data_IF_912311273686
#
_entry.id   IF_912311273686
#
_cell.length_a   1.000
_cell.length_b   1.000
_cell.length_c   1.000
_cell.angle_alpha   90.00
_cell.angle_beta   90.00
_cell.angle_gamma   90.00
#
_symmetry.space_group_name_H-M   'P 1'
#
loop_
_entity.id
_entity.type
_entity.pdbx_description
1 polymer ?
#
# COMPACT_ATOMS: atom_id res chain seq x y z
N UNK A 1 6.41 21.08 -17.33
CA UNK A 1 4.32 21.66 -17.36
C UNK A 1 4.33 21.94 -15.96
N UNK A 2 3.68 22.95 -15.38
CA UNK A 2 3.13 23.17 -14.18
C UNK A 2 1.58 22.73 -14.61
N UNK A 3 1.38 22.43 -13.00
CA UNK A 3 -0.89 21.50 -13.16
C UNK A 3 -1.13 22.75 -13.71
N UNK A 4 -0.61 24.04 -13.48
CA UNK A 4 -1.57 25.23 -14.21
C UNK A 4 -1.58 25.24 -15.68
N UNK A 5 -0.46 24.79 -16.23
CA UNK A 5 -0.22 24.99 -18.03
C UNK A 5 -0.95 23.90 -18.52
N UNK A 6 -1.24 22.56 -17.45
CA UNK A 6 -2.29 21.52 -17.94
C UNK A 6 -3.49 21.52 -17.95
N UNK A 7 -3.80 22.18 -17.19
CA UNK A 7 -5.51 22.57 -16.38
C UNK A 7 -5.87 23.76 -17.54
N UNK A 8 -4.80 24.37 -17.97
CA UNK A 8 -5.13 25.30 -19.16
C UNK A 8 -5.31 24.95 -20.30
N UNK A 9 -4.23 24.34 -20.48
CA UNK A 9 -4.25 23.57 -22.18
C UNK A 9 -5.89 22.30 -22.18
N UNK A 10 -6.78 21.71 -21.05
CA UNK A 10 -7.73 21.19 -20.67
C UNK A 10 -9.13 22.48 -21.03
N UNK A 11 -8.89 23.91 -20.89
CA UNK A 11 -9.83 24.62 -21.16
C UNK A 11 -10.68 24.43 -22.98
N UNK A 12 -11.53 24.30 -23.24
CA UNK A 12 -12.37 24.23 -24.24
C UNK A 12 -12.83 23.16 -24.55
N UNK A 13 -11.86 21.53 -23.94
CA UNK A 13 -12.06 20.57 -24.54
C UNK A 13 -12.90 19.82 -23.30
N UNK A 14 -13.89 18.90 -23.30
CA UNK A 14 -14.50 18.09 -22.79
C UNK A 14 -13.92 16.96 -22.39
N UNK A 15 -13.96 16.38 -21.46
CA UNK A 15 -13.36 15.82 -20.25
C UNK A 15 -14.20 14.81 -19.75
N UNK A 16 -13.82 14.01 -19.61
CA UNK A 16 -14.47 12.46 -18.93
C UNK A 16 -13.77 11.91 -17.85
N UNK A 17 -13.93 11.66 -16.21
CA UNK A 17 -13.53 11.30 -15.86
C UNK A 17 -14.37 10.38 -14.57
N UNK A 18 -13.69 8.76 -14.90
CA UNK A 18 -14.13 7.42 -14.90
C UNK A 18 -13.88 7.26 -13.18
N UNK A 19 -15.02 6.55 -12.26
CA UNK A 19 -15.06 6.33 -11.19
C UNK A 19 -15.14 7.47 -10.64
N UNK A 20 -15.89 7.43 -9.49
CA UNK A 20 -16.28 8.62 -8.52
C UNK A 20 -15.99 8.42 -7.19
N UNK A 21 -14.80 8.01 -7.36
CA UNK A 21 -14.65 7.09 -5.82
C UNK A 21 -13.40 8.30 -5.28
N UNK A 22 -12.59 8.06 -4.35
CA UNK A 22 -12.02 8.74 -3.37
C UNK A 22 -10.47 9.53 -4.26
N UNK A 23 -9.93 8.54 -4.82
CA UNK A 23 -8.81 8.73 -5.52
C UNK A 23 -9.46 10.28 -6.66
N UNK A 24 -10.74 9.93 -7.33
CA UNK A 24 -11.09 10.89 -8.51
C UNK A 24 -11.30 11.97 -7.59
N UNK A 25 -12.25 12.61 -6.72
CA UNK A 25 -13.11 13.22 -6.18
C UNK A 25 -11.89 14.68 -6.03
N UNK A 26 -10.71 14.50 -5.58
CA UNK A 26 -10.04 15.78 -5.34
C UNK A 26 -10.17 16.28 -7.34
N UNK A 27 -9.44 15.28 -8.26
CA UNK A 27 -9.49 15.74 -9.37
C UNK A 27 -10.91 16.04 -10.03
N UNK A 28 -12.25 15.82 -9.56
CA UNK A 28 -13.13 16.45 -10.15
C UNK A 28 -13.19 17.39 -9.63
N UNK A 29 -13.04 17.96 -8.55
CA UNK A 29 -13.17 19.71 -7.75
C UNK A 29 -12.14 20.06 -8.61
N UNK A 30 -10.54 20.04 -8.95
CA UNK A 30 -10.15 20.13 -9.32
C UNK A 30 -10.13 21.12 -10.51
N UNK A 31 -10.56 20.19 -11.88
CA UNK A 31 -11.30 19.90 -12.94
C UNK A 31 -12.33 21.37 -12.91
N UNK A 32 -13.13 21.56 -11.88
CA UNK A 32 -14.24 21.90 -11.73
C UNK A 32 -13.90 23.60 -11.41
N UNK A 33 -13.19 23.77 -10.73
CA UNK A 33 -12.44 24.76 -10.07
C UNK A 33 -12.05 25.46 -11.24
N UNK A 34 -10.97 25.00 -11.64
CA UNK A 34 -10.53 25.59 -13.17
C UNK A 34 -11.41 25.59 -14.54
N UNK A 35 -12.67 25.91 -14.55
CA UNK A 35 -13.56 25.71 -15.31
C UNK A 35 -13.28 25.01 -16.51
N UNK A 36 -13.25 23.39 -16.35
CA UNK A 36 -12.89 22.52 -16.94
C UNK A 36 -14.53 21.81 -17.50
N UNK A 37 -15.10 21.49 -18.50
CA UNK A 37 -16.17 21.02 -18.77
C UNK A 37 -15.78 19.29 -18.79
N UNK A 38 -16.42 18.70 -17.64
CA UNK A 38 -16.30 17.55 -17.18
C UNK A 38 -17.86 16.99 -16.91
N UNK A 39 -17.66 15.78 -17.16
CA UNK A 39 -18.54 14.60 -17.42
C UNK A 39 -18.08 13.51 -16.36
N UNK A 40 -18.77 13.20 -15.22
CA UNK A 40 -18.57 12.42 -14.09
C UNK A 40 -19.17 10.89 -14.50
N UNK A 41 -18.37 9.71 -14.63
CA UNK A 41 -18.87 8.39 -15.20
C UNK A 41 -18.66 7.90 -14.15
N UNK A 42 -19.77 7.10 -13.68
CA UNK A 42 -19.54 5.73 -12.83
C UNK A 42 -20.44 4.56 -12.80
N UNK A 43 -20.24 3.39 -12.38
CA UNK A 43 -21.49 2.34 -12.82
C UNK A 43 -22.34 2.38 -11.79
N UNK A 44 -22.44 2.96 -10.65
CA UNK A 44 -23.01 3.31 -9.11
C UNK A 44 -24.14 4.00 -9.96
N UNK A 45 -25.50 4.13 -9.57
CA UNK A 45 -26.45 5.33 -10.37
C UNK A 45 -26.57 6.29 -9.24
N UNK A 46 -27.32 7.45 -9.42
CA UNK A 46 -27.57 8.42 -8.20
C UNK A 46 -28.01 7.92 -7.02
N UNK A 47 -28.84 7.25 -7.08
CA UNK A 47 -28.83 6.93 -5.06
C UNK A 47 -28.12 6.19 -4.46
N UNK A 48 -26.80 5.60 -4.96
CA UNK A 48 -25.99 4.84 -4.32
C UNK A 48 -24.45 5.69 -4.07
N UNK A 49 -24.83 7.13 -5.12
CA UNK A 49 -23.76 8.27 -4.85
C UNK A 49 -24.46 9.34 -3.80
N UNK A 50 -25.79 9.41 -3.77
CA UNK A 50 -26.23 10.09 -2.70
C UNK A 50 -25.83 11.48 -2.65
N UNK A 51 -25.61 12.09 -1.81
CA UNK A 51 -25.25 13.73 -2.00
C UNK A 51 -24.42 14.13 -2.85
N UNK A 52 -22.54 13.14 -2.99
CA UNK A 52 -22.10 12.97 -4.00
C UNK A 52 -22.82 13.44 -5.45
N UNK A 53 -23.74 13.32 -6.00
CA UNK A 53 -24.44 13.49 -7.05
C UNK A 53 -24.57 14.92 -6.88
N UNK A 54 -25.63 15.33 -6.00
CA UNK A 54 -25.66 16.58 -6.22
C UNK A 54 -24.73 17.30 -5.97
N UNK A 55 -23.72 17.70 -5.19
CA UNK A 55 -22.57 18.52 -5.26
C UNK A 55 -21.77 18.23 -6.59
N UNK A 56 -21.95 17.59 -7.24
CA UNK A 56 -20.37 17.63 -8.73
C UNK A 56 -21.76 18.26 -10.04
N UNK A 57 -23.36 17.77 -9.40
CA UNK A 57 -24.19 18.56 -10.70
C UNK A 57 -24.60 20.38 -9.99
N UNK A 58 -24.43 20.65 -8.60
CA UNK A 58 -24.47 21.82 -8.63
C UNK A 58 -22.91 22.46 -8.81
N UNK A 59 -21.86 21.73 -9.04
CA UNK A 59 -20.82 22.54 -9.71
C UNK A 59 -20.61 22.46 -10.76
N UNK A 60 -21.83 22.02 -11.94
CA UNK A 60 -21.59 22.13 -13.40
C UNK A 60 -21.28 21.16 -13.55
N UNK A 61 -20.88 19.44 -13.29
CA UNK A 61 -20.60 18.56 -13.43
C UNK A 61 -21.46 17.95 -14.45
N UNK A 62 -21.44 17.34 -15.70
CA UNK A 62 -22.70 16.32 -15.93
C UNK A 62 -22.38 15.00 -15.30
N UNK A 63 -23.09 14.02 -15.28
CA UNK A 63 -23.31 13.02 -14.68
C UNK A 63 -23.81 11.53 -15.54
N UNK A 64 -22.98 10.62 -15.92
CA UNK A 64 -23.39 9.62 -16.88
C UNK A 64 -23.24 8.40 -15.85
N UNK A 65 -23.95 7.94 -15.19
CA UNK A 65 -24.25 6.74 -14.09
C UNK A 65 -25.10 5.14 -14.75
N UNK A 66 -24.63 4.79 -13.67
CA UNK A 66 -25.52 3.45 -14.31
C UNK A 66 -24.36 1.99 -14.88
N UNK A 67 -25.29 1.04 -15.81
CA UNK A 67 -24.43 -0.02 -16.15
C UNK A 67 -23.94 0.56 -17.58
N UNK A 68 -24.34 1.45 -18.37
CA UNK A 68 -24.37 2.13 -19.24
C UNK A 68 -23.19 3.29 -19.49
N UNK A 69 -22.33 3.75 -18.42
CA UNK A 69 -21.28 4.61 -18.26
C UNK A 69 -20.48 4.69 -18.70
N UNK A 70 -19.93 3.93 -19.53
CA UNK A 70 -18.75 4.09 -20.31
C UNK A 70 -18.93 3.62 -22.09
N UNK A 71 -20.59 3.80 -22.29
CA UNK A 71 -21.49 3.85 -23.56
C UNK A 71 -21.14 4.91 -24.33
N UNK A 72 -20.27 5.07 -25.71
CA UNK A 72 -20.37 6.65 -26.74
C UNK A 72 -19.19 7.58 -25.86
N UNK A 73 -18.30 6.83 -25.23
CA UNK A 73 -17.74 7.97 -24.45
C UNK A 73 -16.32 8.64 -26.06
N UNK A 74 -16.26 10.23 -25.60
CA UNK A 74 -16.76 10.75 -27.12
C UNK A 74 -15.62 11.84 -26.77
N UNK A 75 -15.03 12.46 -25.62
CA UNK A 75 -14.72 13.12 -25.01
C UNK A 75 -13.48 12.86 -25.20
N UNK A 76 -12.53 14.60 -25.20
CA UNK A 76 -11.07 14.82 -26.02
C UNK A 76 -10.53 13.55 -24.86
N UNK A 77 -10.86 13.68 -23.28
CA UNK A 77 -9.83 13.69 -22.46
C UNK A 77 -10.27 12.66 -22.00
N UNK A 78 -9.99 11.54 -21.33
CA UNK A 78 -10.78 10.52 -20.62
C UNK A 78 -9.57 10.80 -19.59
N UNK A 79 -10.29 10.64 -17.95
CA UNK A 79 -9.29 9.91 -17.14
C UNK A 79 -9.98 8.69 -16.92
N UNK A 80 -8.93 7.85 -16.34
CA UNK A 80 -9.59 6.30 -15.69
C UNK A 80 -9.01 6.27 -14.56
N UNK A 81 -10.50 5.28 -13.88
CA UNK A 81 -9.76 4.85 -12.53
C UNK A 81 -8.83 3.99 -12.71
N UNK A 82 -7.91 3.70 -11.84
CA UNK A 82 -7.02 2.21 -11.37
C UNK A 82 -7.79 1.41 -11.66
N UNK A 83 -9.49 1.03 -11.23
CA UNK A 83 -9.59 -0.28 -11.34
C UNK A 83 -10.67 -0.53 -12.74
N UNK A 84 -10.24 0.45 -13.32
CA UNK A 84 -10.97 0.13 -14.87
C UNK A 84 -10.05 -0.35 -15.76
N UNK A 85 -9.64 -1.45 -16.35
CA UNK A 85 -8.84 -1.89 -17.62
C UNK A 85 -9.08 -1.01 -18.61
N UNK A 86 -7.78 -0.35 -19.23
CA UNK A 86 -7.51 -0.03 -20.61
C UNK A 86 -8.24 -0.60 -21.37
N UNK A 87 -8.26 -1.34 -21.65
CA UNK A 87 -8.98 -2.63 -22.71
C UNK A 87 -10.55 -1.72 -22.93
N UNK A 88 -11.07 -1.30 -21.85
CA UNK A 88 -12.65 -1.12 -22.22
C UNK A 88 -12.57 0.30 -22.79
N UNK A 89 -11.71 1.31 -23.02
CA UNK A 89 -11.50 2.66 -23.31
C UNK A 89 -10.99 2.79 -25.04
N UNK A 90 -10.54 1.65 -25.41
CA UNK A 90 -9.88 1.40 -26.72
C UNK A 90 -11.09 1.95 -27.36
N UNK A 91 -12.29 1.89 -27.46
CA UNK A 91 -13.12 2.41 -28.64
C UNK A 91 -13.04 3.87 -28.45
N UNK A 92 -12.81 4.53 -27.34
CA UNK A 92 -12.81 6.01 -27.37
C UNK A 92 -11.32 6.50 -27.48
N UNK A 93 -10.24 5.55 -27.85
CA UNK A 93 -8.88 5.81 -28.09
C UNK A 93 -8.88 5.87 -29.35
N UNK A 94 -10.12 4.97 -30.01
CA UNK A 94 -9.77 4.70 -31.57
C UNK A 94 -10.31 5.99 -32.72
N UNK A 95 -11.35 6.73 -31.62
CA UNK A 95 -12.14 8.04 -32.03
C UNK A 95 -11.26 9.21 -31.64
N UNK A 96 -9.45 8.94 -31.12
CA UNK A 96 -9.07 10.55 -30.89
C UNK A 96 -8.99 10.75 -29.12
N UNK A 97 -9.72 9.97 -28.41
CA UNK A 97 -9.63 10.49 -27.10
C UNK A 97 -8.47 9.86 -26.43
N UNK A 98 -7.63 11.35 -25.48
CA UNK A 98 -6.39 10.70 -24.68
C UNK A 98 -7.10 10.21 -23.68
N UNK A 99 -6.36 9.14 -23.29
CA UNK A 99 -6.97 8.54 -22.18
C UNK A 99 -5.84 8.68 -21.06
N UNK A 100 -5.76 9.24 -19.99
CA UNK A 100 -5.03 9.36 -18.76
C UNK A 100 -5.57 8.84 -17.40
N UNK A 101 -4.34 9.55 -16.52
CA UNK A 101 -5.10 8.85 -15.03
C UNK A 101 -4.67 10.04 -14.33
N UNK A 102 -4.96 10.16 -12.95
CA UNK A 102 -4.86 11.38 -12.14
C UNK A 102 -3.11 11.16 -11.74
N UNK A 103 -2.34 9.67 -11.93
CA UNK A 103 -1.34 9.75 -11.62
C UNK A 103 -0.48 9.66 -12.44
N UNK A 104 -0.57 9.49 -13.24
CA UNK A 104 0.16 9.71 -14.91
C UNK A 104 -0.06 11.68 -15.23
N UNK A 105 -0.77 12.29 -14.65
CA UNK A 105 -0.64 13.46 -15.07
C UNK A 105 -0.02 14.21 -13.85
N UNK A 106 -0.09 13.68 -12.45
CA UNK A 106 0.92 13.98 -11.54
C UNK A 106 2.24 13.90 -11.76
N UNK A 107 2.72 13.13 -12.37
CA UNK A 107 4.10 12.69 -13.27
C UNK A 107 4.46 13.83 -14.16
N UNK A 108 3.39 13.89 -14.80
CA UNK A 108 4.04 14.87 -16.07
C UNK A 108 4.12 16.34 -15.10
N UNK A 109 3.59 16.93 -14.02
CA UNK A 109 3.43 18.58 -13.78
C UNK A 109 4.10 18.44 -12.26
N UNK A 110 4.24 17.25 -11.77
CA UNK A 110 5.60 17.08 -10.48
C UNK A 110 7.02 17.81 -10.61
N UNK A 111 7.12 19.13 -10.00
CA UNK A 111 7.92 19.69 -10.00
C UNK A 111 9.24 18.89 -9.38
N UNK A 112 8.99 18.37 -8.19
CA UNK A 112 9.91 17.76 -7.75
C UNK A 112 10.47 16.32 -7.96
N UNK A 113 12.06 15.65 -7.30
CA UNK A 113 11.85 14.49 -7.84
C UNK A 113 11.03 13.13 -7.22
N UNK A 114 10.33 12.30 -8.00
CA UNK A 114 9.48 11.46 -7.34
C UNK A 114 10.36 10.07 -7.22
N UNK A 115 10.42 9.49 -6.10
CA UNK A 115 10.46 8.03 -5.68
C UNK A 115 8.97 7.48 -6.14
N UNK A 116 9.12 6.20 -6.63
CA UNK A 116 8.28 5.20 -6.78
C UNK A 116 8.53 3.83 -6.60
N UNK A 117 7.51 2.90 -5.51
CA UNK A 117 7.97 1.62 -5.20
C UNK A 117 6.45 1.27 -5.43
N UNK A 118 7.02 -0.17 -6.21
CA UNK A 118 6.25 -0.96 -6.46
C UNK A 118 6.68 -2.64 -6.08
N UNK A 119 5.55 -3.19 -6.76
CA UNK A 119 6.19 -4.90 -6.46
C UNK A 119 4.53 -5.79 -6.02
N UNK A 120 4.61 -7.53 -5.69
CA UNK A 120 3.70 -7.87 -5.73
C UNK A 120 3.25 -7.68 -4.09
N UNK A 121 3.93 -7.75 -2.55
CA UNK A 121 4.50 -7.83 -1.64
C UNK A 121 5.40 -6.15 -0.98
N UNK A 122 5.33 -6.04 0.04
CA UNK A 122 6.00 -4.93 0.60
C UNK A 122 6.16 -3.53 0.63
N UNK A 123 5.32 -3.55 -0.97
CA UNK A 123 5.34 -1.79 -1.51
C UNK A 123 5.05 -1.05 -0.42
N UNK A 124 3.63 -1.24 0.56
CA UNK A 124 3.15 -0.08 1.76
C UNK A 124 4.51 0.16 2.47
N UNK A 125 4.94 -0.54 2.84
CA UNK A 125 5.90 -0.66 4.20
C UNK A 125 7.20 -0.11 3.22
N UNK A 126 7.35 -0.55 2.59
CA UNK A 126 9.01 0.17 1.88
C UNK A 126 8.42 1.93 1.12
N UNK A 127 7.73 1.93 0.92
CA UNK A 127 7.10 3.49 0.41
C UNK A 127 6.98 4.33 1.57
N UNK A 128 6.72 3.36 3.31
CA UNK A 128 6.47 4.46 4.46
C UNK A 128 8.15 4.68 5.09
N UNK A 129 8.70 3.37 4.96
CA UNK A 129 9.94 3.36 5.76
C UNK A 129 10.57 4.54 4.72
N UNK A 130 10.80 4.74 3.36
CA UNK A 130 11.66 5.44 2.66
C UNK A 130 11.28 7.60 2.63
N UNK A 131 9.69 7.14 2.99
CA UNK A 131 9.32 8.57 3.21
C UNK A 131 9.51 9.13 4.83
N UNK A 132 9.46 8.42 5.91
CA UNK A 132 9.35 8.37 6.85
C UNK A 132 11.63 8.45 6.67
N UNK A 133 12.27 8.18 6.13
CA UNK A 133 13.41 8.24 6.41
C UNK A 133 13.94 9.27 5.64
N UNK A 134 13.35 10.14 4.64
CA UNK A 134 13.88 11.41 3.85
C UNK A 134 13.06 12.37 5.27
N UNK A 135 12.04 12.29 5.55
CA UNK A 135 11.62 13.10 6.34
C UNK A 135 12.21 13.76 7.89
N UNK A 136 12.84 12.00 8.47
CA UNK A 136 13.73 12.02 9.79
C UNK A 136 15.54 12.94 9.33
N UNK A 137 15.78 13.16 7.76
CA UNK A 137 16.39 13.40 7.49
C UNK A 137 16.34 15.05 7.17
N UNK A 138 15.20 15.61 7.58
CA UNK A 138 14.68 17.20 7.10
C UNK A 138 14.38 17.36 6.05
N UNK A 139 13.78 16.23 4.86
CA UNK A 139 13.52 16.60 3.82
C UNK A 139 12.05 16.55 3.56
N UNK A 140 11.25 18.10 3.03
CA UNK A 140 9.47 17.52 2.86
C UNK A 140 9.25 16.75 1.70
N UNK A 141 8.41 15.89 2.17
CA UNK A 141 7.93 14.49 1.78
C UNK A 141 5.82 14.65 1.17
N UNK A 142 5.85 14.28 0.08
CA UNK A 142 4.39 14.46 -0.26
C UNK A 142 4.43 12.62 -0.64
N UNK A 143 3.50 12.19 0.47
CA UNK A 143 3.52 10.52 0.15
C UNK A 143 2.18 10.24 -0.46
N UNK A 144 1.95 9.83 -1.21
CA UNK A 144 0.84 9.11 -1.97
C UNK A 144 0.37 8.45 -3.21
N UNK A 145 -0.28 8.21 -3.87
CA UNK A 145 -0.66 7.14 -5.08
C UNK A 145 -1.28 5.89 -4.15
N UNK A 146 -1.13 4.61 -4.63
CA UNK A 146 -2.34 3.62 -4.05
C UNK A 146 -2.38 3.69 -2.39
N UNK A 147 -1.64 4.65 -1.72
CA UNK A 147 -1.83 4.88 -0.47
C UNK A 147 -1.61 6.22 -0.30
N UNK A 148 -1.93 6.44 1.11
CA UNK A 148 -2.56 7.95 1.58
C UNK A 148 -3.65 8.72 0.59
N UNK A 149 -3.03 9.87 -0.12
CA UNK A 149 -4.37 10.39 -0.61
C UNK A 149 -3.82 10.77 -2.18
N UNK A 150 -4.24 11.41 -3.16
CA UNK A 150 -4.32 11.92 -4.65
C UNK A 150 -3.53 13.35 -4.46
N UNK A 151 -2.18 13.10 -5.22
CA UNK A 151 -1.00 14.32 -5.17
C UNK A 151 -1.19 15.71 -6.00
N UNK A 152 -2.24 15.23 -7.20
CA UNK A 152 -2.27 15.77 -8.22
C UNK A 152 -3.00 17.10 -7.59
N UNK A 153 -3.97 17.15 -7.18
CA UNK A 153 -4.45 18.47 -6.10
C UNK A 153 -3.89 19.30 -5.64
N UNK A 154 -2.24 18.47 -5.17
CA UNK A 154 -1.51 19.18 -4.30
C UNK A 154 -0.03 19.73 -5.08
N UNK A 155 -0.05 19.52 -6.45
CA UNK A 155 0.91 19.45 -7.51
C UNK A 155 1.75 21.30 -6.77
N UNK A 156 0.58 22.53 -7.07
CA UNK A 156 0.73 23.62 -6.70
C UNK A 156 1.88 23.84 -5.36
N UNK A 157 1.45 23.22 -4.27
CA UNK A 157 2.17 23.04 -2.98
C UNK A 157 3.72 22.72 -2.96
N UNK A 158 3.40 22.06 -3.78
CA UNK A 158 5.25 20.98 -3.88
C UNK A 158 5.90 21.94 -4.94
N UNK A 159 6.91 21.89 -3.76
CA UNK A 159 8.75 22.74 -4.59
C UNK A 159 9.66 21.74 -5.41
N UNK A 160 10.41 22.35 -5.72
CA UNK A 160 11.91 21.34 -6.35
C UNK A 160 12.64 20.76 -5.94
N UNK A 161 12.74 21.36 -4.67
CA UNK A 161 13.49 20.57 -3.27
C UNK A 161 13.17 19.63 -2.55
N UNK A 162 11.45 19.26 -2.56
CA UNK A 162 10.48 18.61 -2.00
C UNK A 162 10.74 17.07 -2.70
N UNK A 163 10.05 16.10 -1.69
CA UNK A 163 10.39 14.48 -2.79
C UNK A 163 8.94 14.25 -2.40
N UNK A 164 8.67 14.10 -3.64
CA UNK A 164 7.36 12.73 -3.86
C UNK A 164 7.90 11.51 -4.08
N UNK A 165 7.10 10.86 -2.86
CA UNK A 165 7.35 8.98 -2.82
C UNK A 165 5.92 8.83 -2.14
N UNK A 166 6.05 7.71 -3.64
CA UNK A 166 4.52 7.09 -4.61
C UNK A 166 4.50 5.89 -4.44
N UNK A 167 3.54 5.36 -3.65
CA UNK A 167 3.37 3.60 -4.33
C UNK A 167 2.50 3.99 -5.42
N UNK A 168 2.60 2.33 -6.05
CA UNK A 168 1.78 2.32 -7.31
C UNK A 168 1.73 0.87 -7.60
N UNK A 169 0.58 0.77 -7.92
CA UNK A 169 -0.39 -0.48 -8.22
C UNK A 169 0.16 -1.18 -9.70
N UNK A 170 -0.16 -2.23 -9.91
CA UNK A 170 -0.14 -2.70 -11.62
C UNK A 170 -0.82 -2.42 -12.34
N UNK A 171 -2.75 -1.37 -11.52
CA UNK A 171 -3.39 -0.87 -12.57
C UNK A 171 -3.20 0.61 -13.02
N UNK A 172 -2.41 1.18 -11.85
CA UNK A 172 -1.69 2.57 -11.89
C UNK A 172 -0.96 2.56 -13.32
N UNK A 173 -0.38 1.77 -13.54
CA UNK A 173 0.96 1.44 -14.26
C UNK A 173 0.81 0.69 -15.75
N UNK A 174 -0.56 0.06 -16.01
CA UNK A 174 -1.08 -0.28 -17.10
C UNK A 174 -0.75 0.86 -18.28
N UNK A 175 -1.01 1.76 -18.33
CA UNK A 175 -0.75 3.25 -18.91
C UNK A 175 0.69 4.65 -18.88
N UNK A 176 1.08 4.43 -17.80
CA UNK A 176 2.02 5.10 -17.57
C UNK A 176 3.20 4.67 -18.43
N UNK A 177 3.65 6.09 -18.65
CA UNK A 177 5.10 6.67 -19.97
C UNK A 177 5.51 7.87 -19.53
N UNK A 178 5.68 7.30 -18.34
CA UNK A 178 6.40 7.97 -17.44
C UNK A 178 7.48 7.17 -16.08
N UNK A 179 8.73 7.29 -15.94
CA UNK A 179 8.93 6.46 -15.17
C UNK A 179 9.64 7.73 -13.56
N UNK A 180 10.11 7.48 -12.55
CA UNK A 180 10.50 8.00 -11.85
C UNK A 180 11.72 8.10 -11.35
N UNK A 181 12.58 9.31 -10.61
CA UNK A 181 14.20 9.28 -10.65
C UNK A 181 14.25 8.17 -9.29
N UNK A 182 13.80 7.79 -8.46
CA UNK A 182 14.27 6.54 -7.92
C UNK A 182 12.94 5.63 -8.01
N UNK A 183 13.40 4.15 -8.74
CA UNK A 183 12.25 3.58 -8.84
C UNK A 183 13.00 2.12 -8.34
N UNK A 184 11.60 1.44 -7.37
CA UNK A 184 11.72 0.36 -6.27
C UNK A 184 11.03 -0.27 -6.47
N UNK A 185 11.53 -1.69 -6.84
CA UNK A 185 10.79 -3.12 -7.24
C UNK A 185 11.17 -4.32 -5.79
N UNK A 186 10.05 -4.58 -5.01
CA UNK A 186 10.39 -5.07 -4.04
C UNK A 186 10.49 -6.88 -4.18
N UNK A 187 9.73 -7.11 -5.18
CA UNK A 187 9.37 -8.31 -5.77
C UNK A 187 8.37 -8.78 -6.67
N UNK A 188 8.44 -9.38 -7.37
CA UNK A 188 7.14 -10.17 -8.40
C UNK A 188 6.92 -11.56 -8.37
N UNK A 189 5.45 -11.65 -7.92
CA UNK A 189 5.05 -12.92 -7.57
C UNK A 189 3.63 -12.91 -8.41
N UNK A 190 3.14 -14.12 -8.74
CA UNK A 190 1.39 -14.09 -9.52
C UNK A 190 0.62 -13.39 -8.28
N UNK A 191 -0.15 -12.59 -8.55
CA UNK A 191 -0.99 -11.70 -8.21
C UNK A 191 -2.07 -10.88 -9.22
N UNK A 192 -3.52 -10.91 -9.03
CA UNK A 192 -4.18 -9.74 -9.90
C UNK A 192 -4.74 -10.55 -11.21
N UNK A 193 -4.28 -11.73 -11.56
CA UNK A 193 -4.53 -12.72 -12.80
C UNK A 193 -6.12 -12.81 -13.01
N UNK A 194 -6.76 -12.43 -12.06
CA UNK A 194 -8.16 -12.41 -12.17
C UNK A 194 -8.75 -10.78 -12.78
N UNK A 195 -7.89 -10.26 -12.66
CA UNK A 195 -7.91 -8.71 -13.88
C UNK A 195 -6.79 -8.47 -14.96
N UNK A 196 -5.80 -8.86 -14.31
CA UNK A 196 -4.75 -8.96 -15.67
C UNK A 196 -5.29 -9.70 -16.54
N UNK A 197 -4.74 -10.18 -18.12
CA UNK A 197 -4.97 -10.88 -18.91
C UNK A 197 -3.80 -12.11 -18.59
N UNK A 198 -3.04 -11.86 -18.62
CA UNK A 198 -1.75 -12.72 -17.98
C UNK A 198 -0.60 -12.10 -16.83
N UNK A 199 0.08 -13.17 -16.73
CA UNK A 199 1.46 -12.60 -15.98
C UNK A 199 2.41 -11.88 -16.53
N UNK A 200 2.51 -12.06 -17.95
CA UNK A 200 2.96 -11.10 -18.50
C UNK A 200 2.55 -9.95 -18.87
N UNK A 201 1.19 -9.49 -19.07
CA UNK A 201 1.12 -8.09 -18.70
C UNK A 201 1.09 -7.51 -17.53
N UNK A 202 0.55 -8.31 -16.34
CA UNK A 202 1.08 -7.70 -15.00
C UNK A 202 2.85 -7.47 -14.92
N UNK A 203 3.28 -8.47 -15.29
CA UNK A 203 5.04 -7.81 -14.98
C UNK A 203 5.45 -6.48 -15.82
N UNK A 204 4.86 -6.34 -17.25
CA UNK A 204 5.19 -5.56 -18.58
C UNK A 204 4.11 -3.96 -17.52
N UNK A 205 3.43 -4.26 -16.69
CA UNK A 205 2.73 -3.18 -16.74
C UNK A 205 3.56 -2.51 -15.31
N UNK A 206 4.26 -3.44 -14.35
CA UNK A 206 5.21 -2.76 -13.21
C UNK A 206 6.75 -2.41 -13.91
N UNK A 207 7.57 -2.91 -15.22
CA UNK A 207 7.90 -2.72 -16.24
C UNK A 207 8.08 -1.67 -16.38
N UNK A 208 6.75 -0.87 -16.38
CA UNK A 208 6.98 1.01 -17.25
C UNK A 208 7.73 1.77 -15.87
N UNK A 209 7.36 1.27 -14.80
CA UNK A 209 8.81 2.02 -13.74
C UNK A 209 9.94 1.82 -13.86
N UNK A 210 10.54 1.17 -14.75
CA UNK A 210 11.90 1.33 -15.57
C UNK A 210 12.32 1.80 -17.12
N UNK A 211 10.60 1.44 -17.71
CA UNK A 211 11.51 1.66 -18.84
C UNK A 211 11.78 3.26 -19.50
N UNK A 212 10.45 4.02 -18.90
CA UNK A 212 10.98 5.51 -19.21
C UNK A 212 12.26 6.16 -18.58
N UNK A 213 12.42 5.50 -17.56
CA UNK A 213 14.18 6.33 -16.66
C UNK A 213 15.05 6.57 -17.57
N UNK A 214 15.99 8.03 -17.32
CA UNK A 214 16.83 8.56 -17.83
C UNK A 214 17.85 8.00 -16.85
N UNK A 215 19.10 8.51 -18.09
CA UNK A 215 20.56 7.57 -17.53
C UNK A 215 21.10 8.31 -16.01
N UNK A 216 20.32 9.53 -15.72
CA UNK A 216 20.72 9.53 -14.65
C UNK A 216 19.35 8.90 -13.68
N UNK A 217 18.61 8.19 -13.85
CA UNK A 217 17.45 7.68 -13.29
C UNK A 217 18.11 6.61 -12.48
N UNK A 218 17.60 5.85 -10.74
CA UNK A 218 18.11 4.90 -10.06
C UNK A 218 17.22 3.77 -10.23
N UNK A 219 17.17 2.62 -10.45
CA UNK A 219 16.34 1.32 -10.01
C UNK A 219 17.24 0.34 -8.48
N UNK A 220 16.18 0.01 -7.60
CA UNK A 220 16.69 -0.38 -6.77
C UNK A 220 15.80 -2.00 -7.25
N UNK A 221 16.20 -2.71 -6.91
CA UNK A 221 15.87 -4.41 -7.56
C UNK A 221 16.35 -5.40 -6.38
N UNK A 222 15.23 -6.23 -6.14
CA UNK A 222 15.28 -7.63 -5.26
C UNK A 222 16.36 -8.56 -5.78
N UNK A 223 17.83 -9.08 -5.81
CA UNK A 223 18.00 -9.76 -6.37
C UNK A 223 17.73 -11.25 -6.25
N UNK A 224 17.06 -11.34 -5.12
CA UNK A 224 16.77 -12.58 -4.82
C UNK A 224 15.32 -13.11 -5.68
N UNK A 225 14.73 -12.46 -5.98
CA UNK A 225 13.51 -12.41 -7.20
C UNK A 225 14.11 -12.47 -8.33
N UNK A 226 14.29 -13.39 -9.66
CA UNK A 226 14.45 -13.71 -10.71
C UNK A 226 13.84 -12.60 -11.71
N UNK A 227 12.20 -12.74 -11.97
CA UNK A 227 11.97 -11.86 -12.40
C UNK A 227 12.13 -9.80 -12.07
N UNK A 228 11.97 -9.46 -10.92
CA UNK A 228 12.91 -8.12 -10.78
C UNK A 228 14.46 -8.06 -10.75
N UNK A 229 14.91 -9.13 -10.79
CA UNK A 229 16.68 -9.10 -11.70
C UNK A 229 16.75 -8.99 -13.27
N UNK A 230 15.94 -9.60 -14.02
CA UNK A 230 15.76 -9.63 -15.18
C UNK A 230 14.98 -8.40 -15.53
N UNK A 231 14.03 -7.49 -14.98
CA UNK A 231 13.69 -6.30 -15.31
C UNK A 231 14.37 -5.50 -15.23
N UNK A 232 15.32 -5.56 -14.31
CA UNK A 232 16.23 -4.27 -13.82
C UNK A 232 17.67 -3.57 -15.22
N UNK A 233 17.62 -4.77 -16.64
CA UNK A 233 18.03 -4.61 -17.34
C UNK A 233 16.81 -3.43 -17.93
N UNK A 234 16.33 -3.11 -17.79
CA UNK A 234 14.81 -2.53 -19.06
C UNK A 234 15.21 -1.15 -18.23
N UNK A 235 16.07 -0.48 -17.62
CA UNK A 235 16.39 0.94 -16.96
C UNK A 235 17.31 1.11 -18.04
N UNK A 236 17.49 2.64 -17.90
CA UNK A 236 19.01 3.12 -18.48
C UNK A 236 19.51 3.88 -17.63
N UNK A 237 19.26 3.66 -16.41
CA UNK A 237 19.46 3.91 -15.12
C UNK A 237 20.55 3.82 -14.44
N UNK A 238 21.16 4.19 -13.15
CA UNK A 238 21.88 2.98 -11.93
C UNK A 238 20.93 1.85 -11.73
N UNK A 239 21.91 0.76 -10.99
CA UNK A 239 20.86 -0.32 -10.89
C UNK A 239 21.61 -0.67 -9.52
N UNK A 240 20.99 -0.32 -8.65
CA UNK A 240 20.96 -0.98 -7.05
C UNK A 240 20.47 -2.09 -7.01
N UNK A 241 20.63 -3.04 -5.91
CA UNK A 241 20.09 -4.41 -5.71
C UNK A 241 20.17 -4.46 -4.03
N UNK A 242 18.89 -5.39 -3.84
CA UNK A 242 18.93 -6.01 -2.06
C UNK A 242 19.16 -7.28 -2.40
N UNK A 243 20.01 -8.21 -1.21
CA UNK A 243 19.69 -8.98 -1.34
C UNK A 243 19.68 -10.11 0.35
N UNK A 244 19.30 -10.99 0.84
CA UNK A 244 19.30 -11.79 1.51
C UNK A 244 20.93 -12.60 1.77
N UNK A 245 21.08 -12.84 0.25
CA UNK A 245 21.95 -13.56 0.19
C UNK A 245 23.50 -13.14 0.32
N UNK A 246 24.57 -13.65 1.51
CA UNK A 246 25.56 -13.07 1.87
C UNK A 246 26.67 -13.47 1.07
N UNK A 247 26.82 -15.11 0.25
CA UNK A 247 27.53 -15.70 -0.74
C UNK A 247 27.76 -14.88 -1.47
N UNK A 248 27.15 -14.09 -2.67
CA UNK A 248 27.58 -13.68 -3.71
C UNK A 248 27.06 -12.24 -3.53
N UNK A 249 27.45 -11.07 -3.05
CA UNK A 249 26.24 -10.09 -2.82
C UNK A 249 26.79 -9.31 -4.48
N UNK A 250 25.34 -8.22 -4.84
CA UNK A 250 25.69 -8.18 -6.17
C UNK A 250 26.40 -6.78 -5.99
N UNK A 251 27.39 -6.37 -7.23
CA UNK A 251 28.45 -5.32 -6.94
C UNK A 251 28.05 -3.77 -6.10
N UNK A 252 26.90 -3.79 -6.57
CA UNK A 252 25.90 -2.74 -5.57
C UNK A 252 24.70 -2.61 -5.09
N UNK A 253 24.54 -2.35 -3.84
CA UNK A 253 23.16 -2.04 -3.16
C UNK A 253 23.13 -2.85 -1.49
N UNK A 254 22.20 -3.14 -0.60
CA UNK A 254 22.74 -3.60 0.22
C UNK A 254 22.71 -5.28 0.24
N UNK A 255 22.94 -5.91 1.39
CA UNK A 255 23.18 -7.40 1.60
C UNK A 255 23.54 -7.37 3.18
N UNK A 256 22.90 -8.87 3.34
CA UNK A 256 23.21 -9.34 4.53
C UNK A 256 24.39 -9.84 4.71
N UNK A 257 25.04 -9.45 6.04
CA UNK A 257 26.75 -10.08 6.53
C UNK A 257 26.26 -10.30 8.11
N UNK A 258 26.51 -11.41 8.48
CA UNK A 258 26.27 -11.78 9.82
C UNK A 258 25.18 -11.21 10.46
N UNK A 259 24.90 -10.72 11.35
CA UNK A 259 23.70 -9.75 12.25
C UNK A 259 23.04 -8.54 11.45
N UNK A 260 23.73 -7.98 10.61
CA UNK A 260 23.69 -6.54 10.06
C UNK A 260 23.37 -6.58 8.14
N UNK A 261 22.63 -4.94 7.77
CA UNK A 261 22.80 -4.59 6.51
C UNK A 261 23.42 -4.08 6.15
N UNK A 262 24.55 -4.33 5.43
CA UNK A 262 25.47 -3.85 4.69
C UNK A 262 25.21 -2.97 3.41
N UNK A 263 25.32 -1.93 3.40
CA UNK A 263 25.88 -1.32 1.90
C UNK A 263 27.22 -1.37 1.08
N UNK A 264 27.28 -1.07 -0.34
CA UNK A 264 28.26 -1.54 -1.14
C UNK A 264 27.69 -0.61 -2.59
N UNK A 265 29.05 0.11 -2.73
CA UNK A 265 29.20 1.39 -4.05
C UNK A 265 30.58 1.28 -4.26
N UNK A 266 30.70 2.17 -4.80
CA UNK A 266 31.66 2.24 -5.51
C UNK A 266 32.98 2.52 -4.89
N UNK A 267 32.58 3.48 -3.59
CA UNK A 267 33.36 3.63 -2.26
C UNK A 267 33.52 2.48 -1.50
N UNK A 268 33.49 1.61 -1.49
CA UNK A 268 33.41 0.26 -0.74
C UNK A 268 32.37 -0.37 0.15
N UNK A 269 32.37 -1.06 1.06
CA UNK A 269 31.75 -1.40 1.50
C UNK A 269 31.47 -0.84 3.34
N UNK A 270 30.09 -1.04 3.51
CA UNK A 270 29.82 -0.23 4.99
C UNK A 270 28.67 -0.90 5.62
N UNK A 271 29.05 -1.24 7.11
CA UNK A 271 27.45 -1.70 7.92
C UNK A 271 26.79 -0.56 8.07
N UNK A 272 25.33 -0.56 7.99
CA UNK A 272 24.41 0.25 7.74
C UNK A 272 23.38 -0.06 8.98
N UNK A 273 23.08 -0.93 8.99
CA UNK A 273 21.66 -1.55 10.44
C UNK A 273 21.62 -3.09 10.82
N UNK A 274 22.26 -2.57 12.13
CA UNK A 274 22.15 -3.97 12.31
C UNK A 274 20.38 -4.85 12.71
N UNK A 275 20.61 -6.36 12.69
CA UNK A 275 19.04 -6.30 12.63
C UNK A 275 18.52 -6.35 13.76
N UNK A 276 19.11 -6.56 15.12
CA UNK A 276 18.52 -6.09 16.34
C UNK A 276 17.57 -4.66 16.43
N UNK A 277 18.22 -3.89 15.72
CA UNK A 277 17.64 -2.32 15.30
C UNK A 277 15.88 -2.57 15.05
N UNK A 278 15.55 -3.51 14.27
CA UNK A 278 14.48 -3.44 13.12
C UNK A 278 13.33 -3.70 14.43
N UNK A 279 12.26 -3.09 14.34
CA UNK A 279 11.64 -3.72 15.24
C UNK A 279 10.52 -4.85 14.66
N UNK A 280 10.45 -4.07 13.61
CA UNK A 280 9.29 -5.08 12.58
C UNK A 280 9.70 -6.37 12.94
N UNK A 281 8.44 -7.05 13.06
CA UNK A 281 8.81 -8.88 12.61
C UNK A 281 8.69 -9.37 11.80
N UNK A 282 9.80 -10.51 11.60
CA UNK A 282 9.67 -11.04 9.85
C UNK A 282 10.59 -10.95 8.89
N UNK A 283 11.18 -11.89 8.32
CA UNK A 283 12.44 -11.20 7.27
C UNK A 283 11.81 -10.92 6.55
N UNK A 284 10.44 -10.41 5.76
CA UNK A 284 10.65 -9.90 4.19
C UNK A 284 10.34 -8.04 4.93
N UNK A 285 10.55 -7.89 6.33
CA UNK A 285 10.25 -6.74 6.46
C UNK A 285 12.20 -5.92 6.81
N UNK A 286 12.92 -7.03 6.97
CA UNK A 286 14.16 -6.50 6.69
C UNK A 286 14.70 -6.46 4.71
N UNK A 287 13.95 -7.42 4.34
CA UNK A 287 13.98 -7.00 2.41
C UNK A 287 12.99 -5.62 2.18
N UNK A 288 12.40 -5.04 3.02
CA UNK A 288 11.80 -4.07 3.05
C UNK A 288 12.60 -2.77 3.15
N UNK A 289 13.40 -3.07 4.39
CA UNK A 289 14.68 -2.07 4.81
C UNK A 289 15.48 -1.83 3.75
N UNK A 290 16.15 -2.97 3.71
CA UNK A 290 17.15 -2.89 2.78
C UNK A 290 17.13 -2.49 1.59
N UNK A 291 15.35 -2.45 0.51
CA UNK A 291 15.07 -2.06 -0.58
C UNK A 291 14.91 -0.11 -0.31
N UNK A 292 14.58 0.20 1.11
CA UNK A 292 14.11 1.45 1.28
C UNK A 292 15.72 1.81 1.82
N UNK A 293 16.88 1.50 2.34
CA UNK A 293 17.76 1.66 2.60
C UNK A 293 18.82 2.29 0.94
N UNK A 294 18.73 1.26 0.30
CA UNK A 294 19.33 1.42 -1.15
C UNK A 294 18.68 2.54 -1.69
N UNK A 295 17.29 2.42 -1.74
CA UNK A 295 16.60 3.64 -2.19
C UNK A 295 16.59 5.41 -1.98
N UNK A 296 17.14 5.13 -0.33
CA UNK A 296 17.61 6.63 0.23
C UNK A 296 19.39 6.74 0.45
N UNK A 297 20.14 6.71 -0.28
CA UNK A 297 21.40 6.11 -0.60
C UNK A 297 21.70 7.55 -1.41
N UNK A 298 22.73 8.35 -0.18
CA UNK A 298 22.97 10.12 -0.71
C UNK A 298 22.24 10.96 0.11
N UNK A 299 21.31 10.66 0.43
CA UNK A 299 19.99 11.44 0.71
C UNK A 299 19.80 11.30 2.19
N UNK A 300 20.07 10.54 2.86
CA UNK A 300 19.76 10.18 4.43
C UNK A 300 21.42 9.66 5.21
N UNK A 301 21.63 9.94 5.97
CA UNK A 301 22.81 9.40 6.41
C UNK A 301 22.72 8.42 7.22
N UNK A 302 23.64 7.22 7.52
CA UNK A 302 23.28 5.79 8.13
C UNK A 302 22.72 5.80 9.80
N UNK A 303 23.24 7.06 10.46
CA UNK A 303 22.81 7.82 11.62
C UNK A 303 21.56 8.01 11.60
N UNK A 304 20.61 8.54 11.16
CA UNK A 304 19.24 8.69 10.95
C UNK A 304 18.83 7.42 10.71
N UNK A 305 19.01 6.37 9.78
CA UNK A 305 18.66 5.10 9.52
C UNK A 305 18.21 4.20 10.60
N UNK A 306 19.65 4.30 11.28
CA UNK A 306 19.70 3.49 12.46
C UNK A 306 18.53 3.88 13.84
N UNK A 307 18.67 5.57 13.79
CA UNK A 307 17.49 6.18 14.77
C UNK A 307 16.13 5.73 14.32
N UNK A 308 15.80 6.22 13.45
CA UNK A 308 14.57 5.45 12.48
C UNK A 308 14.37 3.94 13.10
N UNK A 309 15.14 3.09 12.52
CA UNK A 309 14.79 1.45 12.88
C UNK A 309 14.53 1.37 14.21
N UNK A 310 15.24 1.49 15.08
CA UNK A 310 14.92 1.74 16.75
C UNK A 310 13.09 2.04 16.85
N UNK A 311 12.78 2.93 16.58
CA UNK A 311 11.44 3.46 16.45
C UNK A 311 10.43 3.21 16.02
N UNK A 312 10.79 3.22 14.74
CA UNK A 312 9.83 2.38 13.54
C UNK A 312 8.98 1.17 14.15
N UNK A 313 7.73 1.25 14.27
CA UNK A 313 6.82 0.16 15.01
C UNK A 313 6.21 -0.36 14.05
N UNK A 314 6.53 0.17 12.55
CA UNK A 314 5.49 -0.33 11.43
C UNK A 314 4.58 0.71 10.71
N UNK A 315 3.74 0.13 10.11
CA UNK A 315 2.85 1.28 8.82
C UNK A 315 1.52 1.01 9.49
N UNK A 316 1.19 2.36 9.90
CA UNK A 316 0.22 2.30 10.58
C UNK A 316 -1.11 2.02 10.45
N UNK A 317 -1.72 0.87 11.26
CA UNK A 317 -3.27 0.00 11.18
C UNK A 317 -2.19 -1.82 10.17
N UNK A 318 -1.23 -1.78 9.96
CA UNK A 318 -0.49 -2.98 9.47
C UNK A 318 0.26 -3.65 10.33
N UNK A 319 0.29 -4.69 10.92
CA UNK A 319 1.21 -5.16 12.23
C UNK A 319 2.35 -3.78 12.34
N UNK A 320 1.04 -2.99 13.44
CA UNK A 320 1.74 -1.72 13.81
C UNK A 320 2.25 -2.15 15.23
N UNK A 321 3.16 -2.22 15.64
CA UNK A 321 3.42 -2.34 17.01
C UNK A 321 2.77 -1.04 18.13
N UNK A 322 1.63 -1.19 18.89
CA UNK A 322 1.08 0.12 19.70
C UNK A 322 1.72 -0.02 20.57
N UNK A 323 1.98 -0.75 21.72
CA UNK A 323 2.84 -0.73 23.02
C UNK A 323 3.45 -2.13 23.16
N UNK A 324 4.59 -1.96 24.37
CA UNK A 324 5.11 -3.21 25.64
C UNK A 324 4.50 -3.00 26.46
N UNK A 325 3.77 -4.25 27.21
CA UNK A 325 3.63 -4.02 28.30
C UNK A 325 3.85 -5.26 29.14
N UNK A 326 4.50 -5.03 30.48
CA UNK A 326 5.12 -5.92 30.93
C UNK A 326 5.45 -7.47 30.17
N UNK A 327 5.86 -7.22 29.03
CA UNK A 327 6.67 -7.94 28.50
C UNK A 327 6.16 -8.61 27.35
N UNK A 328 4.82 -7.99 27.33
CA UNK A 328 3.59 -8.71 25.90
C UNK A 328 3.43 -7.37 25.30
N UNK A 329 3.80 -7.77 23.67
CA UNK A 329 3.75 -6.95 22.82
C UNK A 329 2.62 -7.17 22.13
N UNK A 330 1.85 -6.06 22.06
CA UNK A 330 0.37 -5.55 21.45
C UNK A 330 0.60 -4.86 19.92
N UNK A 331 0.30 -5.75 19.00
CA UNK A 331 0.31 -4.81 17.08
C UNK A 331 -1.28 -4.93 17.14
N UNK A 332 -1.48 -3.99 16.21
CA UNK A 332 -2.49 -3.50 14.99
C UNK A 332 -2.31 -3.91 13.75
N UNK A 333 -3.46 -4.41 13.56
CA UNK A 333 -3.13 -4.85 12.12
C UNK A 333 -4.63 -4.80 11.73
N UNK A 334 -5.33 -4.24 11.99
CA UNK A 334 -6.92 -3.25 11.71
C UNK A 334 -7.50 -3.72 10.04
N UNK A 335 -5.93 -3.25 9.11
CA UNK A 335 -6.04 -3.30 8.05
C UNK A 335 -6.30 -4.72 7.25
N UNK A 336 -6.15 -5.64 7.98
CA UNK A 336 -6.49 -7.18 7.13
C UNK A 336 -8.15 -7.42 7.42
N UNK A 337 -8.78 -6.80 6.53
CA UNK A 337 -10.18 -7.33 6.69
C UNK A 337 -10.70 -8.05 5.32
N UNK A 338 -9.84 -9.11 5.44
CA UNK A 338 -9.84 -10.33 4.64
C UNK A 338 -8.89 -11.39 5.31
N UNK A 339 -9.75 -12.98 5.49
CA UNK A 339 -8.49 -13.84 5.80
C UNK A 339 -7.44 -14.02 5.36
N UNK A 340 -7.20 -13.85 4.03
CA UNK A 340 -5.87 -14.54 3.30
C UNK A 340 -4.78 -13.22 4.22
N UNK A 341 -5.58 -12.00 4.17
CA UNK A 341 -4.85 -10.79 4.75
C UNK A 341 -4.45 -11.02 6.55
N UNK A 342 -5.05 -11.49 7.03
CA UNK A 342 -4.50 -12.56 8.61
C UNK A 342 -4.16 -13.49 8.56
N UNK A 343 -4.09 -14.55 7.37
CA UNK A 343 -3.16 -15.34 7.66
C UNK A 343 -1.69 -14.84 7.15
N UNK A 344 -2.00 -14.06 6.32
CA UNK A 344 -0.22 -13.47 6.00
C UNK A 344 0.42 -12.85 7.56
N UNK A 345 -0.37 -11.96 7.93
CA UNK A 345 -0.31 -11.00 9.30
C UNK A 345 0.60 -12.56 10.26
N UNK A 346 -0.46 -13.49 10.68
CA UNK A 346 -0.15 -14.69 11.72
C UNK A 346 1.52 -14.76 11.57
N UNK A 347 1.56 -15.33 9.92
CA UNK A 347 2.63 -15.98 9.73
C UNK A 347 3.64 -15.14 9.84
N UNK A 348 3.81 -14.10 10.38
CA UNK A 348 5.07 -12.82 10.33
C UNK A 348 5.56 -13.33 11.75
N UNK A 349 4.75 -14.26 12.49
CA UNK A 349 5.23 -14.47 13.86
C UNK A 349 5.84 -15.72 13.92
N UNK A 350 7.20 -16.19 14.63
CA UNK A 350 7.79 -16.91 15.33
C UNK A 350 6.70 -17.88 15.92
N UNK A 351 6.18 -16.77 17.25
CA UNK A 351 5.05 -18.08 18.15
C UNK A 351 4.02 -17.53 18.31
N UNK A 352 3.48 -18.81 18.55
CA UNK A 352 1.63 -18.69 18.21
C UNK A 352 1.61 -17.26 19.38
N UNK A 353 0.29 -16.53 19.23
CA UNK A 353 0.06 -15.19 19.42
C UNK A 353 -1.60 -15.31 19.70
N UNK A 354 -1.91 -14.55 20.63
CA UNK A 354 -3.27 -14.14 21.03
C UNK A 354 -3.91 -13.03 19.94
N UNK A 355 -5.08 -13.66 19.59
CA UNK A 355 -5.76 -12.86 18.21
C UNK A 355 -6.64 -12.67 18.39
N UNK A 356 -6.99 -11.26 17.80
CA UNK A 356 -8.07 -10.42 18.51
C UNK A 356 -9.19 -10.65 16.77
N UNK A 357 -10.39 -11.18 16.45
CA UNK A 357 -10.59 -10.81 15.12
C UNK A 357 -12.30 -11.47 15.01
N UNK A 358 -12.82 -10.72 13.88
CA UNK A 358 -14.03 -10.77 13.82
C UNK A 358 -14.41 -9.18 13.10
N UNK A 359 -15.78 -9.06 12.82
CA UNK A 359 -16.40 -7.66 12.30
C UNK A 359 -17.56 -8.10 11.48
N UNK A 360 -17.90 -7.47 10.03
CA UNK A 360 -18.86 -7.35 9.40
C UNK A 360 -17.76 -8.86 8.30
N UNK A 361 -19.14 -9.20 7.62
CA UNK A 361 -18.83 -10.34 6.48
C UNK A 361 -18.53 -9.44 4.83
N UNK A 362 -18.38 -9.99 4.17
CA UNK A 362 -17.60 -9.94 2.95
C UNK A 362 -18.32 -10.84 2.33
N UNK A 363 -19.09 -11.96 2.90
CA UNK A 363 -19.32 -12.95 1.54
C UNK A 363 -17.98 -13.88 1.13
N UNK A 364 -16.76 -13.81 2.01
CA UNK A 364 -15.39 -14.36 1.26
C UNK A 364 -15.35 -15.81 2.80
N UNK A 365 -15.45 -16.87 1.78
CA UNK A 365 -14.86 -18.18 2.72
C UNK A 365 -13.78 -17.93 3.86
N UNK A 366 -14.14 -18.55 5.15
CA UNK A 366 -13.03 -18.53 6.59
C UNK A 366 -12.83 -19.57 6.43
N UNK A 367 -12.90 -20.99 5.37
CA UNK A 367 -12.21 -22.39 6.21
C UNK A 367 -10.82 -21.93 5.77
N UNK A 368 -10.21 -21.54 4.28
CA UNK A 368 -8.57 -21.11 4.55
C UNK A 368 -8.10 -20.72 5.85
N UNK A 369 -8.43 -20.32 6.40
CA UNK A 369 -8.18 -19.57 7.79
C UNK A 369 -8.05 -20.43 8.83
N UNK A 370 -9.17 -21.24 8.86
CA UNK A 370 -8.61 -22.49 10.19
C UNK A 370 -7.64 -22.98 10.09
N UNK A 371 -6.82 -23.77 9.44
CA UNK A 371 -5.53 -24.45 9.40
C UNK A 371 -4.36 -22.89 10.11
N UNK A 372 -4.29 -21.99 9.43
CA UNK A 372 -3.44 -21.01 9.80
C UNK A 372 -3.91 -20.84 11.11
N UNK A 373 -5.05 -20.36 11.95
CA UNK A 373 -5.10 -20.18 12.83
C UNK A 373 -4.80 -21.51 14.02
N UNK A 374 -5.00 -22.19 13.85
CA UNK A 374 -4.40 -24.04 14.50
C UNK A 374 -3.13 -23.92 14.74
N UNK A 375 -2.32 -23.28 13.78
CA UNK A 375 -1.10 -23.38 13.62
C UNK A 375 -0.30 -22.14 14.37
N UNK A 376 -0.74 -21.16 14.47
CA UNK A 376 -0.24 -20.07 14.68
C UNK A 376 -1.04 -19.24 15.74
N UNK A 377 -2.15 -19.78 16.59
CA UNK A 377 -2.82 -18.88 17.34
C UNK A 377 -2.77 -19.81 18.67
N UNK A 378 -2.32 -19.08 20.14
CA UNK A 378 -2.51 -19.87 21.41
C UNK A 378 -3.94 -19.78 21.94
N UNK A 379 -4.82 -18.29 21.29
CA UNK A 379 -5.83 -18.35 21.90
C UNK A 379 -6.99 -17.00 21.03
N UNK A 380 -7.61 -17.69 20.93
CA UNK A 380 -8.43 -16.85 19.75
C UNK A 380 -9.42 -15.90 20.99
N UNK A 381 -9.79 -14.70 20.55
CA UNK A 381 -10.52 -13.74 20.72
C UNK A 381 -11.83 -13.31 19.73
N UNK A 382 -13.11 -13.29 19.72
CA UNK A 382 -13.49 -13.39 18.54
C UNK A 382 -14.76 -12.09 18.52
N UNK A 383 -15.25 -11.41 18.31
CA UNK A 383 -16.22 -10.58 18.41
C UNK A 383 -16.61 -9.73 17.18
N UNK A 384 -17.91 -9.43 17.01
CA UNK A 384 -18.36 -9.23 15.64
C UNK A 384 -19.50 -10.19 14.64
N UNK A 385 -20.02 -10.03 13.81
CA UNK A 385 -20.52 -10.52 13.18
C UNK A 385 -20.15 -11.92 12.71
N UNK A 386 -19.31 -12.02 12.46
CA UNK A 386 -18.40 -12.87 11.60
C UNK A 386 -17.20 -13.89 12.87
N UNK A 387 -17.87 -13.95 13.92
CA UNK A 387 -17.30 -14.69 15.17
C UNK A 387 -17.69 -16.29 14.95
N UNK A 388 -18.98 -16.40 14.81
CA UNK A 388 -19.25 -18.07 14.48
C UNK A 388 -18.87 -18.72 13.04
N UNK A 389 -18.64 -17.75 12.46
CA UNK A 389 -18.00 -18.10 10.98
C UNK A 389 -16.65 -18.32 11.06
N UNK A 390 -15.68 -17.47 11.98
CA UNK A 390 -14.31 -17.67 12.05
C UNK A 390 -14.02 -19.31 13.17
N UNK A 391 -14.70 -19.22 14.37
CA UNK A 391 -15.15 -20.15 15.09
C UNK A 391 -14.97 -21.37 14.81
N UNK A 392 -16.21 -21.40 13.37
CA UNK A 392 -16.15 -23.01 12.61
C UNK A 392 -15.31 -23.53 11.85
N UNK A 393 -14.69 -22.60 10.90
CA UNK A 393 -13.62 -22.36 10.31
C UNK A 393 -11.81 -23.09 10.98
N UNK A 394 -12.01 -22.81 12.13
CA UNK A 394 -10.21 -23.07 13.15
C UNK A 394 -11.18 -24.43 13.70
N UNK A 395 -12.66 -24.39 14.00
CA UNK A 395 -12.94 -25.96 14.78
C UNK A 395 -12.93 -27.26 13.66
N UNK A 396 -13.42 -26.92 12.19
CA UNK A 396 -13.74 -27.45 11.86
C UNK A 396 -12.09 -27.99 10.55
N UNK A 397 -11.35 -27.04 11.02
CA UNK A 397 -10.16 -27.75 10.17
C UNK A 397 -9.04 -28.57 10.67
N UNK A 398 -8.61 -29.67 9.64
CA UNK A 398 -8.03 -30.76 9.95
C UNK A 398 -6.78 -31.05 11.18
N UNK A 399 -6.47 -29.95 11.47
CA UNK A 399 -5.40 -29.44 12.37
C UNK A 399 -6.07 -29.06 13.69
N UNK A 400 -6.78 -28.99 13.86
CA UNK A 400 -7.58 -28.69 15.45
C UNK A 400 -7.96 -29.50 16.30
N UNK A 401 -6.61 -28.92 17.00
CA UNK A 401 -6.29 -29.90 18.85
C UNK A 401 -6.39 -29.28 19.83
N UNK A 402 -7.93 -28.73 19.92
CA UNK A 402 -8.45 -27.86 20.83
C UNK A 402 -7.81 -26.29 21.39
N UNK A 403 -7.98 -25.82 20.14
CA UNK A 403 -7.53 -24.07 20.74
C UNK A 403 -8.71 -23.51 21.57
N UNK A 404 -8.45 -22.58 22.63
CA UNK A 404 -8.59 -21.72 23.42
C UNK A 404 -9.35 -20.85 22.90
N UNK A 405 -10.75 -20.56 22.65
CA UNK A 405 -11.41 -20.03 21.84
C UNK A 405 -12.74 -19.12 22.76
N UNK A 406 -12.62 -17.96 22.79
CA UNK A 406 -13.66 -17.25 23.71
C UNK A 406 -13.80 -16.25 22.76
N UNK A 407 -15.47 -15.62 22.76
CA UNK A 407 -16.12 -14.83 22.68
C UNK A 407 -16.10 -13.32 23.15
N UNK A 408 -16.19 -12.32 22.69
CA UNK A 408 -16.10 -11.00 23.39
C UNK A 408 -17.28 -9.65 22.89
N UNK A 409 -18.10 -9.68 23.98
CA UNK A 409 -19.12 -8.80 23.78
C UNK A 409 -18.36 -7.32 22.46
N UNK A 410 -17.43 -7.07 22.75
CA UNK A 410 -16.93 -6.12 22.23
C UNK A 410 -15.51 -5.72 22.08
N UNK A 411 -14.88 -4.36 21.45
CA UNK A 411 -13.53 -4.69 21.20
C UNK A 411 -12.75 -4.01 23.08
N UNK A 412 -13.24 -3.60 24.06
CA UNK A 412 -12.85 -3.24 25.65
C UNK A 412 -13.03 -4.39 25.92
N UNK A 413 -13.81 -5.01 25.91
CA UNK A 413 -14.11 -6.44 26.60
C UNK A 413 -13.00 -7.68 25.85
N UNK A 414 -13.02 -7.80 24.99
CA UNK A 414 -11.39 -8.24 24.07
C UNK A 414 -10.14 -7.97 24.71
N UNK A 415 -10.03 -6.67 24.22
CA UNK A 415 -8.25 -6.27 25.27
C UNK A 415 -8.31 -6.48 26.62
N UNK A 416 -9.50 -6.42 26.89
CA UNK A 416 -9.43 -6.92 28.82
C UNK A 416 -8.75 -8.49 28.95
N UNK A 417 -9.62 -9.07 28.03
CA UNK A 417 -9.43 -10.40 27.89
C UNK A 417 -8.23 -11.10 27.48
N UNK A 418 -7.59 -10.17 26.66
CA UNK A 418 -6.48 -10.65 26.24
C UNK A 418 -5.34 -10.32 27.00
N UNK A 419 -5.57 -8.94 27.62
CA UNK A 419 -4.71 -8.49 28.99
C UNK A 419 -4.54 -9.50 29.88
N UNK A 420 -5.76 -9.95 30.48
CA UNK A 420 -5.58 -11.27 31.52
C UNK A 420 -4.96 -12.34 31.13
N UNK A 421 -4.96 -12.83 29.66
CA UNK A 421 -4.13 -14.00 29.72
C UNK A 421 -3.08 -14.17 29.00
N UNK A 422 -2.51 -12.97 28.29
CA UNK A 422 -0.97 -12.70 28.40
C UNK A 422 0.07 -12.95 29.13
N UNK A 423 0.81 -13.33 28.90
CA UNK A 423 2.20 -14.02 29.86
C UNK A 423 3.02 -12.88 28.98
N UNK A 424 4.40 -12.37 29.96
CA UNK A 424 5.64 -12.52 29.90
C UNK A 424 5.64 -12.97 27.81
N UNK A 425 6.56 -12.15 27.49
CA UNK A 425 6.65 -13.02 26.14
C UNK A 425 5.81 -13.70 25.06
N UNK A 426 4.41 -13.01 25.33
CA UNK A 426 3.39 -12.93 24.42
C UNK A 426 2.95 -11.78 23.60
N UNK A 427 2.44 -12.16 22.30
CA UNK A 427 1.96 -11.41 21.24
C UNK A 427 0.66 -11.58 21.21
N UNK A 428 -0.02 -10.40 21.26
CA UNK A 428 -1.49 -9.96 21.22
C UNK A 428 -1.83 -9.05 20.09
N UNK A 429 -2.20 -9.61 19.05
CA UNK A 429 -2.58 -8.98 17.35
C UNK A 429 -3.92 -8.63 17.36
N UNK A 430 -4.66 -7.67 16.90
CA UNK A 430 -5.97 -7.18 16.57
C UNK A 430 -5.56 -7.68 14.64
N UNK A 431 -5.97 -8.88 14.14
CA UNK A 431 -6.00 -9.05 12.86
C UNK A 431 -7.75 -9.29 12.43
N UNK A 432 -8.38 -8.75 12.40
CA UNK A 432 -9.93 -9.37 12.13
C UNK A 432 -10.70 -10.32 11.22
N UNK A 433 -9.61 -10.12 9.65
CA UNK A 433 -9.84 -10.98 9.22
C UNK A 433 -11.45 -10.42 8.62
N UNK A 434 -12.26 -9.41 9.04
CA UNK A 434 -13.64 -9.25 8.00
C UNK A 434 -13.09 -7.62 8.10
N UNK A 435 -14.53 -6.78 7.28
CA UNK A 435 -14.45 -5.79 7.47
C UNK A 435 -14.96 -4.87 8.85
N UNK A 436 -14.99 -3.57 9.31
CA UNK A 436 -15.15 -2.77 10.02
C UNK A 436 -16.32 -2.46 10.13
N UNK A 437 -17.52 -2.48 9.19
CA UNK A 437 -18.62 -1.69 8.57
C UNK A 437 -19.73 -2.14 9.82
N UNK A 438 -19.31 -2.84 10.74
CA UNK A 438 -20.18 -3.51 11.52
C UNK A 438 -20.69 -2.58 12.79
N UNK A 439 -19.43 -2.12 13.20
CA UNK A 439 -19.13 -1.14 14.36
C UNK A 439 -18.51 0.27 14.10
N UNK A 440 -18.14 0.44 13.03
CA UNK A 440 -16.76 1.57 12.84
C UNK A 440 -17.04 2.37 11.60
N UNK A 441 -16.88 3.52 11.02
CA UNK A 441 -16.47 3.50 9.25
C UNK A 441 -16.30 3.15 8.65
N UNK A 442 -14.55 2.69 9.44
CA UNK A 442 -13.45 1.82 8.36
C UNK A 442 -12.54 1.53 9.77
N UNK A 443 -11.97 0.62 8.93
CA UNK A 443 -10.66 -0.13 9.27
C UNK A 443 -9.44 1.19 10.09
N UNK A 444 -9.35 2.07 9.99
CA UNK A 444 -8.68 3.24 10.51
C UNK A 444 -9.29 3.14 11.90
N UNK A 445 -10.53 4.12 11.78
CA UNK A 445 -11.63 3.93 13.08
C UNK A 445 -11.19 2.81 14.44
N UNK A 446 -11.14 1.90 13.66
CA UNK A 446 -11.45 0.38 14.06
C UNK A 446 -9.62 0.34 15.10
N UNK A 447 -9.03 0.49 14.27
CA UNK A 447 -7.24 0.37 14.58
C UNK A 447 -7.19 1.47 15.43
N UNK A 448 -7.88 2.89 15.27
CA UNK A 448 -7.83 3.57 16.32
C UNK A 448 -7.95 3.15 17.65
N UNK A 449 -9.32 3.14 17.66
CA UNK A 449 -10.09 2.88 19.01
C UNK A 449 -9.33 1.49 19.70
N UNK A 450 -8.55 0.52 18.96
CA UNK A 450 -7.91 -0.99 19.67
C UNK A 450 -6.51 -0.03 20.58
N UNK A 451 -5.83 1.07 19.21
CA UNK A 451 -4.56 1.84 20.04
C UNK A 451 -5.23 2.33 21.21
N UNK A 452 -6.14 3.04 21.31
CA UNK A 452 -6.85 3.70 22.36
C UNK A 452 -6.29 3.15 23.60
N UNK A 453 -7.49 1.89 23.33
CA UNK A 453 -7.95 0.62 24.56
C UNK A 453 -6.69 0.04 25.13
N UNK A 454 -5.61 -0.25 24.51
CA UNK A 454 -4.31 -0.71 24.84
C UNK A 454 -3.62 -0.04 25.03
N UNK A 455 -3.38 1.55 25.10
CA UNK A 455 -2.87 2.60 25.64
C UNK A 455 -3.22 2.65 27.07
N UNK A 456 -4.52 2.56 26.71
CA UNK A 456 -5.29 2.82 28.48
C UNK A 456 -5.08 1.47 29.31
N UNK A 457 -4.24 0.34 29.11
CA UNK A 457 -4.32 -0.59 30.24
C UNK A 457 -3.38 0.27 31.07
N UNK A 458 -3.91 -0.60 32.40
CA UNK A 458 -2.70 0.23 33.43
C UNK A 458 -1.46 -0.76 33.50
N UNK A 459 -0.48 -0.26 33.95
CA UNK A 459 1.39 -0.50 33.96
C UNK A 459 0.95 -2.15 34.53
#
# INVERSE_FOLDING_TARGET
MTLQDYLHALQGKRVAVIGIGVSNQPLLRLLLEAGVSVTACDKKDRAALGPMAHELEAAGCALRLGEDYLEGLDQDVIFRTPGLHPRYLEAARARGSVVTSEMEVFFEVCPCPILAVTGSDGKTTTTTIIARLLQAAGHKVHLGGNIGHPLLSEADDIRPEDWAVVELSSFQLLTMRRSPRIAVLTNLAPNHLDIHTDMAEYINAKAALLDYQSSDGTAVCNWDNDITRELSSRTRGKVFYFTRNSDHPPAAGCFLRGEAIWYRDENGEREVLPLADILLPGVHNVENCMAAICAVQGLVPDGVIRDFARTFGGVEHRIELVRERRGVRWYNDSIASSPSRTMAGLRSFQSKVILIAGGKDKGISYAPLGPVINEHVKLLILCGATAGAIRTAAVEAENYEGLEIHEAADYPAAVTLAAERAGEGDVVILSPASTSFDRFKNFEERGQVFKELVRALPE
#
